data_IF_217834530900
#
_entry.id   IF_217834530900
#
_cell.length_a   1.000
_cell.length_b   1.000
_cell.length_c   1.000
_cell.angle_alpha   90.00
_cell.angle_beta   90.00
_cell.angle_gamma   90.00
#
_symmetry.space_group_name_H-M   'P 1'
#
loop_
_entity.id
_entity.type
_entity.pdbx_description
1 polymer ?
#
# COMPACT_ATOMS: atom_id res chain seq x y z
N UNK A 1 -4.47 -0.99 -1.55
CA UNK A 1 -3.61 -0.86 -0.52
C UNK A 1 -2.25 -0.49 -0.92
N UNK A 2 -1.61 0.18 -0.41
CA UNK A 2 0.31 0.47 -0.65
C UNK A 2 0.73 -0.84 -0.23
N UNK A 3 0.63 -1.77 0.73
CA UNK A 3 1.38 -2.91 0.97
C UNK A 3 1.07 -3.61 0.04
N UNK A 4 -0.57 -4.19 -0.29
CA UNK A 4 -0.80 -4.84 -1.25
C UNK A 4 -0.35 -5.12 -2.76
N UNK A 5 0.46 -3.92 -3.28
CA UNK A 5 1.22 -3.84 -4.28
C UNK A 5 2.30 -4.58 -5.05
N UNK A 6 1.84 -5.22 -6.15
CA UNK A 6 2.87 -6.50 -5.92
C UNK A 6 4.56 -5.72 -5.87
N UNK A 7 4.95 -4.90 -6.43
CA UNK A 7 6.15 -4.58 -5.82
C UNK A 7 6.87 -4.36 -4.96
N UNK A 8 5.87 -3.41 -3.57
CA UNK A 8 6.23 -3.86 -2.50
C UNK A 8 5.87 -4.82 -1.72
N UNK A 9 5.17 -5.58 -2.00
CA UNK A 9 4.90 -7.28 -1.86
C UNK A 9 6.19 -8.11 -1.84
N UNK A 10 6.72 -7.65 -3.19
CA UNK A 10 8.29 -8.37 -3.83
C UNK A 10 9.49 -7.97 -2.92
N UNK A 11 9.62 -6.61 -2.61
CA UNK A 11 10.32 -5.71 -1.67
C UNK A 11 10.52 -6.19 -0.33
N UNK A 12 9.30 -6.51 0.31
CA UNK A 12 8.92 -7.21 2.08
C UNK A 12 9.30 -8.15 1.88
N UNK A 13 9.14 -9.02 0.84
CA UNK A 13 9.91 -10.20 0.90
C UNK A 13 11.09 -10.78 1.14
N UNK A 14 11.80 -9.77 0.31
CA UNK A 14 13.11 -9.96 0.24
C UNK A 14 13.87 -9.27 1.92
N UNK A 15 13.29 -8.14 2.21
CA UNK A 15 13.44 -8.04 3.84
C UNK A 15 13.23 -9.23 4.59
N UNK A 16 12.24 -9.95 4.63
CA UNK A 16 11.97 -10.77 5.41
C UNK A 16 12.74 -12.17 5.33
N UNK A 17 13.49 -12.46 4.19
CA UNK A 17 14.79 -13.45 3.94
C UNK A 17 15.71 -12.63 4.62
N UNK A 18 15.59 -11.53 4.02
CA UNK A 18 17.25 -10.63 4.99
C UNK A 18 17.58 -10.97 6.64
N UNK A 19 15.83 -10.80 7.29
CA UNK A 19 15.54 -11.07 8.76
C UNK A 19 15.73 -12.46 9.28
N UNK A 20 14.48 -13.48 8.22
CA UNK A 20 14.62 -14.81 8.55
C UNK A 20 14.36 -15.92 7.45
N UNK A 21 15.89 -16.03 7.10
CA UNK A 21 16.21 -16.56 5.51
C UNK A 21 15.24 -18.08 5.70
N UNK A 22 15.09 -18.63 6.63
CA UNK A 22 13.85 -19.87 6.79
C UNK A 22 12.35 -19.72 6.90
N UNK A 23 11.64 -18.30 6.45
CA UNK A 23 10.33 -17.73 5.94
C UNK A 23 10.47 -18.76 3.95
N UNK A 24 10.06 -19.65 4.41
CA UNK A 24 10.18 -20.04 3.12
C UNK A 24 8.63 -19.50 2.05
N UNK A 25 7.88 -18.61 2.08
CA UNK A 25 6.66 -17.97 2.00
C UNK A 25 7.16 -17.18 1.29
N UNK A 26 8.08 -16.44 1.79
CA UNK A 26 9.39 -15.05 1.43
C UNK A 26 10.28 -15.47 0.01
N UNK A 27 11.10 -16.41 0.74
CA UNK A 27 11.99 -17.29 -0.12
C UNK A 27 11.70 -17.64 -1.15
N UNK A 28 10.70 -18.67 -1.28
CA UNK A 28 9.80 -18.91 -2.53
C UNK A 28 9.43 -17.52 -3.64
N UNK A 29 8.85 -16.77 -3.07
CA UNK A 29 8.65 -15.43 -3.79
C UNK A 29 9.56 -14.80 -4.83
N UNK A 30 10.71 -14.65 -3.41
CA UNK A 30 11.87 -13.83 -4.52
C UNK A 30 12.85 -14.45 -5.02
N UNK A 31 13.24 -15.82 -5.41
CA UNK A 31 14.18 -16.77 -5.29
C UNK A 31 14.08 -16.50 -7.54
N UNK A 32 13.20 -16.61 -8.06
CA UNK A 32 12.56 -16.20 -9.57
C UNK A 32 11.86 -14.78 -9.73
N UNK A 33 11.99 -14.42 -9.02
CA UNK A 33 11.68 -12.36 -9.26
C UNK A 33 12.78 -11.67 -9.04
N UNK A 34 13.39 -11.00 -9.37
CA UNK A 34 13.41 -10.92 -10.82
C UNK A 34 13.82 -12.29 -11.34
N UNK A 35 13.46 -13.11 -12.73
CA UNK A 35 13.95 -13.96 -13.39
C UNK A 35 15.29 -14.57 -13.36
N UNK A 36 15.21 -15.39 -12.88
CA UNK A 36 16.85 -16.06 -12.36
C UNK A 36 16.52 -17.25 -13.52
N UNK A 37 16.13 -18.06 -14.29
CA UNK A 37 15.76 -18.90 -15.03
C UNK A 37 15.60 -20.03 -13.66
N UNK A 38 15.08 -20.01 -12.45
CA UNK A 38 14.44 -20.70 -11.44
C UNK A 38 13.46 -21.24 -11.29
N UNK A 39 12.50 -22.11 -12.40
CA UNK A 39 11.06 -21.88 -12.53
C UNK A 39 10.76 -23.37 -11.36
N UNK A 40 9.21 -22.59 -11.28
CA UNK A 40 8.00 -23.73 -10.63
C UNK A 40 8.94 -25.56 -10.53
N UNK A 41 9.12 -25.76 -11.57
CA UNK A 41 9.14 -27.25 -11.75
C UNK A 41 11.02 -27.02 -10.50
N UNK A 42 11.46 -26.47 -10.59
CA UNK A 42 13.05 -26.09 -9.77
C UNK A 42 12.16 -26.46 -8.55
N UNK A 43 11.26 -24.92 -8.23
CA UNK A 43 11.31 -24.58 -6.98
C UNK A 43 10.18 -25.64 -6.23
N UNK A 44 9.64 -26.75 -6.88
CA UNK A 44 9.01 -27.67 -6.29
C UNK A 44 9.75 -28.98 -6.25
N UNK A 45 11.26 -29.40 -6.84
CA UNK A 45 12.60 -30.57 -6.58
C UNK A 45 12.68 -29.91 -5.43
N UNK A 46 13.26 -28.19 -5.36
CA UNK A 46 13.56 -28.16 -3.88
C UNK A 46 12.99 -28.08 -2.87
N UNK A 47 11.42 -27.94 -2.98
CA UNK A 47 10.70 -28.18 -1.68
C UNK A 47 10.12 -29.85 -1.23
N UNK A 48 10.54 -30.35 -2.14
CA UNK A 48 10.53 -32.19 -2.22
C UNK A 48 11.55 -32.44 -1.39
N UNK A 49 12.57 -31.93 -2.13
CA UNK A 49 14.29 -32.18 -0.88
C UNK A 49 14.19 -31.87 0.22
N UNK A 50 13.62 -30.74 0.42
CA UNK A 50 13.59 -30.32 1.57
C UNK A 50 12.84 -30.97 2.78
N UNK A 51 11.35 -31.28 2.65
CA UNK A 51 10.58 -32.37 3.09
C UNK A 51 11.32 -33.68 3.15
N UNK A 52 12.07 -34.25 2.45
CA UNK A 52 12.43 -35.12 2.71
C UNK A 52 13.73 -35.43 3.71
N UNK A 53 14.23 -34.18 3.55
CA UNK A 53 15.47 -33.88 4.65
C UNK A 53 14.98 -33.40 5.96
N UNK A 54 13.77 -32.76 6.22
CA UNK A 54 12.95 -31.97 7.02
C UNK A 54 14.27 -30.22 7.30
N UNK A 55 14.34 -29.79 6.12
CA UNK A 55 14.88 -28.67 5.74
C UNK A 55 13.82 -27.83 5.43
N UNK A 56 14.21 -26.30 5.85
CA UNK A 56 13.39 -25.11 5.04
C UNK A 56 14.07 -25.14 3.64
N UNK A 57 13.01 -24.25 2.01
CA UNK A 57 13.90 -24.02 1.29
C UNK A 57 14.74 -23.39 0.66
N UNK A 58 15.46 -22.21 2.15
CA UNK A 58 16.95 -21.72 2.07
C UNK A 58 17.86 -22.42 2.01
N UNK A 59 17.78 -23.53 3.31
CA UNK A 59 19.12 -24.89 3.20
C UNK A 59 18.64 -26.26 2.33
N UNK A 60 17.24 -25.66 1.85
CA UNK A 60 17.28 -27.17 0.57
C UNK A 60 18.31 -26.49 -0.46
N UNK A 61 18.14 -25.49 -0.78
CA UNK A 61 19.23 -24.51 -1.89
C UNK A 61 20.38 -24.62 -1.40
N UNK A 62 20.96 -24.15 -0.40
CA UNK A 62 22.24 -24.55 0.12
C UNK A 62 22.90 -25.59 -0.13
N UNK A 63 22.50 -26.70 0.36
CA UNK A 63 22.38 -28.19 0.44
C UNK A 63 22.62 -29.17 -1.07
N UNK A 64 21.56 -28.46 -2.20
CA UNK A 64 21.47 -29.08 -3.34
C UNK A 64 22.95 -29.01 -4.15
N UNK A 65 23.70 -28.33 -3.67
CA UNK A 65 24.83 -28.21 -4.59
C UNK A 65 25.95 -29.54 -4.38
N UNK A 66 25.57 -30.26 -3.65
CA UNK A 66 26.24 -31.43 -3.16
C UNK A 66 25.26 -32.83 -4.18
N UNK A 67 24.02 -32.59 -4.57
CA UNK A 67 23.32 -33.10 -4.76
C UNK A 67 23.20 -33.41 -6.69
N UNK A 68 23.00 -34.66 -7.31
CA UNK A 68 22.44 -34.63 -8.38
C UNK A 68 21.07 -34.75 -8.94
N UNK A 69 20.18 -33.71 -8.12
CA UNK A 69 18.99 -33.46 -8.43
C UNK A 69 18.93 -32.41 -9.78
N UNK A 70 19.60 -31.62 -10.12
CA UNK A 70 19.93 -30.76 -10.97
C UNK A 70 20.92 -30.52 -11.53
N UNK A 71 21.13 -30.35 -12.94
CA UNK A 71 22.11 -30.25 -13.59
C UNK A 71 23.51 -28.65 -13.25
N UNK A 72 24.42 -29.00 -13.66
CA UNK A 72 25.11 -27.73 -12.94
C UNK A 72 24.84 -26.46 -13.41
N UNK A 73 24.05 -26.23 -14.18
CA UNK A 73 23.60 -24.48 -14.86
C UNK A 73 22.76 -23.54 -13.64
N UNK A 74 21.81 -25.15 -13.36
CA UNK A 74 20.68 -25.04 -12.25
C UNK A 74 21.26 -24.62 -10.80
N UNK A 75 22.08 -25.46 -10.30
CA UNK A 75 22.84 -25.02 -9.37
C UNK A 75 23.49 -23.80 -9.18
N UNK A 76 24.45 -24.07 -10.32
CA UNK A 76 25.18 -22.35 -10.22
C UNK A 76 23.85 -21.36 -10.00
N UNK A 77 22.86 -20.91 -10.82
CA UNK A 77 22.51 -20.08 -10.42
C UNK A 77 21.34 -20.14 -9.33
N UNK A 78 21.40 -21.17 -8.39
CA UNK A 78 20.58 -21.26 -7.25
C UNK A 78 22.00 -20.82 -6.10
N UNK A 79 23.29 -21.75 -6.14
CA UNK A 79 24.51 -20.82 -5.62
C UNK A 79 24.45 -19.51 -5.35
N UNK A 80 24.64 -18.99 -7.27
CA UNK A 80 24.83 -17.44 -7.00
C UNK A 80 23.43 -16.51 -6.49
N UNK A 81 22.34 -17.47 -6.06
CA UNK A 81 21.27 -16.56 -5.24
C UNK A 81 21.49 -16.49 -3.92
N UNK A 82 21.96 -17.54 -3.21
CA UNK A 82 22.22 -18.09 -2.07
C UNK A 82 23.12 -17.33 -1.62
N UNK A 83 24.57 -16.97 -2.36
CA UNK A 83 25.33 -16.50 -1.82
C UNK A 83 25.01 -14.84 -1.84
N UNK A 84 24.27 -14.14 -2.60
CA UNK A 84 23.82 -13.18 -2.74
C UNK A 84 23.28 -12.43 -1.39
N UNK A 85 21.58 -13.60 -0.83
CA UNK A 85 21.17 -13.19 0.02
C UNK A 85 22.61 -13.50 1.37
N UNK A 86 23.27 -14.32 1.40
CA UNK A 86 23.98 -14.30 2.07
C UNK A 86 24.78 -13.11 2.90
N UNK A 87 25.55 -12.43 1.30
CA UNK A 87 26.42 -11.08 1.47
C UNK A 87 25.28 -9.80 2.56
N UNK A 88 24.13 -9.71 1.67
CA UNK A 88 23.53 -8.86 2.00
C UNK A 88 22.86 -8.96 3.42
N UNK A 89 22.49 -9.83 3.62
CA UNK A 89 22.58 -10.44 5.46
C UNK A 89 23.54 -10.00 6.31
N UNK A 90 24.89 -10.06 5.84
CA UNK A 90 26.02 -9.45 6.54
C UNK A 90 26.15 -7.86 6.27
N UNK A 91 25.40 -7.13 5.56
CA UNK A 91 25.60 -5.97 5.01
C UNK A 91 24.47 -5.20 5.97
N UNK A 92 23.34 -5.87 6.19
CA UNK A 92 22.12 -5.79 7.25
C UNK A 92 22.56 -4.86 8.09
N UNK A 93 23.66 -5.57 9.18
CA UNK A 93 23.95 -5.31 10.30
C UNK A 93 25.13 -3.95 10.13
N UNK A 94 25.79 -3.22 8.76
CA UNK A 94 26.55 -2.12 8.78
C UNK A 94 25.81 -1.11 8.39
N UNK A 95 24.80 -1.26 7.66
CA UNK A 95 24.22 -0.47 6.71
C UNK A 95 22.65 0.38 7.86
N UNK A 96 22.25 1.23 7.47
CA UNK A 96 20.59 1.71 7.60
C UNK A 96 20.00 0.79 6.76
N UNK A 97 18.45 0.63 7.33
CA UNK A 97 17.53 0.12 6.49
C UNK A 97 17.48 0.18 4.76
N UNK A 98 17.44 1.53 4.77
CA UNK A 98 17.09 1.89 3.41
C UNK A 98 18.18 1.76 3.03
N UNK A 99 19.43 1.80 2.78
CA UNK A 99 20.49 1.78 2.29
C UNK A 99 20.59 0.27 1.78
N UNK A 100 20.55 -0.65 2.49
CA UNK A 100 20.21 -2.27 2.40
C UNK A 100 19.64 -2.86 1.51
N UNK A 101 18.31 -2.18 2.00
CA UNK A 101 17.00 -2.14 0.99
C UNK A 101 17.06 -2.13 -0.64
N UNK A 102 17.58 -0.50 -0.43
CA UNK A 102 17.85 -0.22 -2.48
C UNK A 102 19.14 -0.93 -2.71
N UNK A 103 20.19 -1.20 -2.20
CA UNK A 103 21.21 -1.88 -2.58
C UNK A 103 20.87 -3.27 -3.10
N UNK A 104 19.65 -3.69 -2.46
CA UNK A 104 19.21 -5.25 -2.59
C UNK A 104 18.50 -5.07 -4.00
N UNK A 105 17.45 -4.24 -4.01
CA UNK A 105 16.77 -4.09 -5.15
C UNK A 105 17.45 -3.55 -6.25
N UNK A 106 18.95 -2.95 -6.08
CA UNK A 106 19.56 -2.68 -7.41
C UNK A 106 20.17 -4.23 -7.84
N UNK A 107 21.05 -4.55 -6.99
CA UNK A 107 21.72 -5.81 -7.09
C UNK A 107 21.27 -6.99 -7.46
N UNK A 108 19.78 -7.24 -6.95
CA UNK A 108 18.90 -8.75 -7.45
C UNK A 108 18.45 -7.80 -9.08
N UNK A 109 18.91 -6.85 -9.66
CA UNK A 109 18.29 -6.61 -10.48
C UNK A 109 16.76 -6.24 -10.78
N UNK A 110 15.75 -5.75 -9.71
CA UNK A 110 14.92 -5.61 -9.50
C UNK A 110 14.23 -4.34 -10.08
N UNK A 111 15.09 -3.09 -10.16
CA UNK A 111 14.86 -2.12 -10.69
C UNK A 111 15.07 -1.93 -12.42
N UNK A 112 16.20 -2.89 -12.57
CA UNK A 112 15.94 -3.30 -14.17
C UNK A 112 14.87 -4.06 -14.77
N UNK A 113 14.61 -4.99 -14.20
CA UNK A 113 13.70 -5.90 -14.39
C UNK A 113 12.41 -4.77 -14.74
N UNK A 114 11.79 -3.61 -14.04
CA UNK A 114 11.07 -2.59 -14.15
C UNK A 114 11.36 -1.61 -15.46
N UNK A 115 12.26 -1.20 -15.39
CA UNK A 115 13.17 -0.57 -16.30
C UNK A 115 12.78 -0.83 -18.08
N UNK A 116 13.41 -2.00 -17.96
CA UNK A 116 12.66 -3.29 -19.13
C UNK A 116 11.55 -3.41 -19.78
N UNK A 117 10.54 -3.02 -18.73
CA UNK A 117 8.90 -3.30 -19.04
C UNK A 117 8.20 -2.01 -19.76
N UNK A 118 9.14 -0.85 -19.70
CA UNK A 118 8.75 0.41 -20.85
C UNK A 118 7.54 0.87 -20.80
N UNK A 119 7.09 0.95 -19.37
CA UNK A 119 5.80 1.32 -19.41
C UNK A 119 5.01 2.89 -18.37
N UNK A 120 4.58 3.24 -18.27
CA UNK A 120 3.83 4.01 -17.64
C UNK A 120 3.96 4.09 -16.11
N UNK A 121 3.34 1.91 -16.11
CA UNK A 121 3.11 0.98 -15.00
C UNK A 121 4.09 1.09 -14.13
N UNK A 122 5.46 0.37 -14.73
CA UNK A 122 6.84 0.21 -14.65
C UNK A 122 7.59 1.42 -13.63
N UNK A 123 6.97 2.86 -14.13
CA UNK A 123 7.54 3.89 -13.55
C UNK A 123 6.85 3.97 -12.13
N UNK A 124 5.80 4.14 -12.55
CA UNK A 124 4.59 4.18 -11.07
C UNK A 124 5.24 2.91 -10.06
N UNK A 125 5.51 1.95 -10.11
CA UNK A 125 6.24 0.87 -9.59
C UNK A 125 7.63 1.07 -8.97
N UNK A 126 8.42 1.60 -9.69
CA UNK A 126 9.83 2.47 -9.18
C UNK A 126 9.18 3.90 -8.49
N UNK A 127 8.54 4.46 -8.72
CA UNK A 127 8.04 5.19 -7.93
C UNK A 127 7.95 4.45 -6.29
N UNK A 128 6.40 3.86 -6.50
CA UNK A 128 6.17 3.26 -5.14
C UNK A 128 7.24 2.54 -4.10
N UNK A 129 8.33 1.83 -4.97
CA UNK A 129 9.34 1.40 -4.50
C UNK A 129 10.40 2.77 -3.39
N UNK A 130 10.33 3.95 -3.99
CA UNK A 130 11.32 5.04 -3.96
C UNK A 130 10.30 5.23 -2.47
N UNK A 131 8.71 5.49 -2.49
CA UNK A 131 8.15 5.80 -1.33
C UNK A 131 8.39 4.80 -0.16
N UNK A 132 8.69 3.54 -0.88
CA UNK A 132 8.83 2.32 0.77
C UNK A 132 10.08 2.60 1.19
N UNK A 133 11.11 3.17 0.27
CA UNK A 133 12.59 3.30 0.82
C UNK A 133 12.49 4.71 2.02
N UNK A 134 11.11 5.54 1.42
CA UNK A 134 11.29 6.59 2.54
C UNK A 134 10.50 6.28 4.09
N UNK A 135 9.49 5.27 3.83
CA UNK A 135 8.85 4.84 4.96
C UNK A 135 10.18 3.49 6.05
N UNK A 136 10.69 2.83 5.34
CA UNK A 136 11.73 2.21 5.43
C UNK A 136 13.17 3.04 6.52
N UNK A 137 13.09 4.30 5.93
CA UNK A 137 14.17 5.17 6.54
C UNK A 137 13.89 5.45 8.05
N UNK A 138 12.59 5.47 8.35
CA UNK A 138 11.49 5.52 9.98
C UNK A 138 12.85 5.34 10.74
N UNK A 139 12.62 4.04 10.43
CA UNK A 139 12.94 2.83 11.37
C UNK A 139 14.20 2.79 11.50
N UNK A 140 14.91 1.92 12.64
CA UNK A 140 16.42 1.94 12.95
C UNK A 140 17.13 0.33 12.79
N UNK A 141 15.97 -0.72 12.42
CA UNK A 141 16.15 -1.68 12.01
C UNK A 141 15.18 -2.21 10.83
N UNK A 142 15.38 -3.19 10.06
CA UNK A 142 14.45 -3.88 8.80
C UNK A 142 13.98 -5.26 9.96
N UNK A 143 13.98 -5.35 11.22
CA UNK A 143 12.85 -6.23 11.66
C UNK A 143 12.27 -5.07 12.45
N UNK A 144 11.94 -4.21 13.09
CA UNK A 144 10.92 -2.79 13.32
C UNK A 144 10.33 -2.67 12.43
N UNK A 145 11.01 -2.29 11.35
CA UNK A 145 10.09 -2.10 9.58
C UNK A 145 8.76 -3.29 9.54
N UNK A 146 9.59 -4.19 9.55
CA UNK A 146 8.74 -5.57 9.36
C UNK A 146 7.25 -5.95 10.62
N UNK A 147 7.57 -5.53 12.12
CA UNK A 147 6.84 -5.33 13.27
C UNK A 147 5.75 -4.23 12.49
N UNK A 148 5.96 -2.89 12.13
CA UNK A 148 5.11 -2.06 11.42
C UNK A 148 4.50 -2.57 10.17
N UNK A 149 4.68 -3.00 9.68
CA UNK A 149 4.02 -3.64 8.31
C UNK A 149 3.07 -4.96 8.92
N UNK A 150 3.58 -5.68 9.76
CA UNK A 150 2.44 -6.77 10.80
C UNK A 150 1.49 -5.63 11.25
N UNK A 151 1.52 -5.36 12.27
CA UNK A 151 0.34 -4.37 12.87
C UNK A 151 -0.29 -3.96 11.79
N UNK A 152 -0.08 -3.24 10.38
CA UNK A 152 -0.62 -2.73 9.55
C UNK A 152 -1.40 -3.59 8.72
N UNK A 153 -1.30 -4.72 9.17
CA UNK A 153 -2.72 -5.77 8.35
C UNK A 153 -2.95 -6.60 9.48
N UNK A 154 -2.50 -6.13 10.65
CA UNK A 154 -3.62 -7.10 11.67
C UNK A 154 -4.75 -5.87 11.89
N UNK A 155 -4.23 -4.83 11.68
CA UNK A 155 -5.60 -3.66 11.97
C UNK A 155 -6.69 -3.68 10.85
N UNK A 156 -6.86 -4.66 9.70
CA UNK A 156 -7.99 -4.46 8.74
C UNK A 156 -8.62 -5.82 9.44
N UNK A 157 -8.13 -6.65 11.12
CA UNK A 157 -9.18 -7.10 11.49
C UNK A 157 -10.18 -6.72 12.83
N UNK A 158 -10.11 -5.60 13.08
CA UNK A 158 -11.05 -4.67 13.80
C UNK A 158 -10.15 -3.86 15.48
N UNK A 159 -9.55 -2.91 15.05
CA UNK A 159 -9.50 -1.77 16.46
C UNK A 159 -10.53 -0.90 16.53
N UNK A 160 -11.24 -0.73 17.51
CA UNK A 160 -12.12 -0.02 18.10
C UNK A 160 -11.38 1.31 18.39
N UNK A 161 -9.86 1.56 18.22
CA UNK A 161 -9.63 2.60 18.85
C UNK A 161 -9.25 3.60 17.71
N UNK A 162 -10.25 4.76 17.03
CA UNK A 162 -9.90 6.45 16.76
C UNK A 162 -9.05 6.52 15.33
N UNK A 163 -8.67 4.96 14.88
CA UNK A 163 -8.82 5.42 13.33
C UNK A 163 -9.30 6.41 12.03
N UNK A 164 -9.05 7.06 11.18
CA UNK A 164 -9.82 8.30 10.30
C UNK A 164 -9.42 6.76 8.64
N UNK A 165 -10.18 6.07 8.65
CA UNK A 165 -10.33 5.41 7.63
C UNK A 165 -10.52 6.38 6.06
N UNK A 166 -9.73 6.18 5.40
CA UNK A 166 -9.87 6.69 3.82
C UNK A 166 -10.43 6.24 2.92
N UNK A 167 -11.12 6.46 2.07
CA UNK A 167 -11.47 5.59 0.85
C UNK A 167 -12.47 5.88 -0.24
N UNK A 168 -12.41 5.52 -1.40
CA UNK A 168 -13.39 6.08 -2.27
C UNK A 168 -15.28 5.99 -2.18
N UNK A 169 -16.12 6.69 -2.49
CA UNK A 169 -17.14 6.24 -2.53
C UNK A 169 -17.59 5.13 -2.97
N UNK A 170 -16.88 4.53 -4.10
CA UNK A 170 -17.17 3.09 -4.53
C UNK A 170 -16.38 2.37 -3.58
N UNK A 171 -15.45 2.32 -2.76
CA UNK A 171 -15.29 1.18 -2.05
C UNK A 171 -16.29 1.54 -0.58
N UNK A 172 -16.93 2.74 -0.14
CA UNK A 172 -17.53 2.37 0.89
C UNK A 172 -18.54 1.80 0.78
N UNK A 173 -19.29 1.04 -0.47
CA UNK A 173 -20.38 0.29 -0.48
C UNK A 173 -20.42 -0.71 0.32
N UNK A 174 -21.35 -1.15 1.57
CA UNK A 174 -21.87 -1.64 2.42
C UNK A 174 -20.81 -1.65 3.85
N UNK A 175 -19.98 -0.68 3.91
CA UNK A 175 -19.26 0.02 5.34
C UNK A 175 -20.19 1.05 5.67
N UNK A 176 -20.27 1.54 7.72
CA UNK A 176 -20.92 2.40 7.96
C UNK A 176 -20.11 2.89 9.01
N UNK A 177 -20.27 4.47 9.28
CA UNK A 177 -19.14 4.66 10.27
C UNK A 177 -19.98 5.95 11.24
N UNK A 178 -19.61 6.05 12.32
CA UNK A 178 -20.41 7.13 12.73
C UNK A 178 -19.99 8.37 12.11
N UNK A 179 -18.90 8.94 11.93
CA UNK A 179 -18.95 10.09 11.22
C UNK A 179 -18.36 9.75 9.63
N UNK A 180 -19.07 10.99 9.02
CA UNK A 180 -18.45 10.71 7.56
C UNK A 180 -18.04 12.36 7.04
N UNK A 181 -17.09 12.30 6.81
CA UNK A 181 -16.26 13.93 5.85
C UNK A 181 -16.24 13.15 4.73
N UNK A 182 -17.27 13.74 3.48
CA UNK A 182 -17.37 14.00 2.36
C UNK A 182 -16.55 15.13 1.48
N UNK A 183 -15.23 14.96 1.32
CA UNK A 183 -14.99 16.42 0.78
C UNK A 183 -14.78 16.69 -0.70
N UNK A 184 -14.85 17.60 -1.38
CA UNK A 184 -14.82 17.95 -3.10
C UNK A 184 -15.90 18.17 -3.51
N UNK A 185 -16.84 18.50 -2.55
CA UNK A 185 -18.50 18.36 -2.93
C UNK A 185 -18.65 19.63 -4.18
N UNK A 186 -18.53 19.71 -5.41
CA UNK A 186 -17.86 20.72 -6.25
C UNK A 186 -18.49 20.02 -7.46
N UNK A 187 -19.82 21.29 -8.10
CA UNK A 187 -19.34 20.79 -9.73
C UNK A 187 -18.20 20.83 -10.67
N UNK A 188 -18.01 19.69 -11.17
CA UNK A 188 -17.16 19.14 -12.07
C UNK A 188 -16.41 18.69 -12.13
N UNK A 189 -16.02 18.66 -10.19
CA UNK A 189 -15.22 17.53 -9.86
C UNK A 189 -16.23 16.32 -8.69
N UNK A 190 -17.20 16.24 -8.90
CA UNK A 190 -18.46 15.79 -8.11
C UNK A 190 -19.88 16.07 -8.19
N UNK A 191 -20.76 15.66 -8.69
CA UNK A 191 -19.96 15.03 -10.65
C UNK A 191 -19.33 15.45 -11.12
N UNK A 192 -18.45 14.84 -11.54
CA UNK A 192 -17.48 14.79 -12.43
C UNK A 192 -17.51 15.17 -13.76
N UNK A 193 -17.01 16.25 -13.96
CA UNK A 193 -16.76 16.54 -15.66
C UNK A 193 -17.20 15.47 -16.89
N UNK A 194 -16.03 14.34 -16.30
CA UNK A 194 -16.30 13.39 -17.27
C UNK A 194 -17.32 12.50 -17.62
N UNK A 195 -17.90 12.45 -15.91
CA UNK A 195 -19.13 11.45 -16.29
C UNK A 195 -20.53 12.11 -16.67
N UNK A 196 -20.49 13.51 -16.83
CA UNK A 196 -21.53 14.50 -17.61
C UNK A 196 -21.38 14.28 -18.98
N UNK A 197 -20.23 14.49 -19.18
CA UNK A 197 -19.52 14.51 -20.82
C UNK A 197 -20.29 12.78 -21.71
N UNK A 198 -19.55 12.12 -20.79
CA UNK A 198 -19.51 11.03 -21.57
C UNK A 198 -21.01 10.21 -21.79
N UNK A 199 -21.55 10.11 -20.33
CA UNK A 199 -22.64 9.92 -19.95
C UNK A 199 -23.74 10.55 -19.90
N UNK A 200 -23.79 11.92 -20.43
CA UNK A 200 -25.15 13.02 -20.03
C UNK A 200 -25.92 12.16 -18.54
N UNK A 201 -27.59 12.52 -19.10
CA UNK A 201 -28.28 12.43 -17.78
C UNK A 201 -27.89 11.33 -17.20
N UNK A 202 -27.27 9.77 -18.00
CA UNK A 202 -27.07 8.93 -17.36
C UNK A 202 -26.12 8.76 -16.41
N UNK A 203 -24.85 9.37 -16.91
CA UNK A 203 -23.91 9.95 -15.92
C UNK A 203 -23.85 10.39 -14.61
N UNK A 204 -25.06 11.50 -14.89
CA UNK A 204 -25.52 12.40 -13.79
C UNK A 204 -25.68 11.53 -12.40
N UNK A 205 -26.96 10.30 -13.03
CA UNK A 205 -27.38 9.30 -12.47
C UNK A 205 -26.89 8.79 -11.61
N UNK A 206 -25.89 7.83 -11.89
CA UNK A 206 -24.91 7.45 -11.85
C UNK A 206 -23.90 8.00 -10.29
N UNK A 207 -24.34 9.63 -10.84
CA UNK A 207 -23.05 10.29 -9.80
C UNK A 207 -23.65 10.35 -8.49
N UNK A 208 -25.40 10.59 -8.71
CA UNK A 208 -26.21 10.58 -8.13
C UNK A 208 -26.47 9.76 -6.77
N UNK A 209 -26.05 8.56 -7.77
CA UNK A 209 -26.53 6.99 -6.87
C UNK A 209 -25.50 7.05 -6.11
N UNK A 210 -24.22 7.24 -6.74
CA UNK A 210 -22.58 7.77 -6.04
C UNK A 210 -22.65 8.64 -4.66
N UNK A 211 -23.52 9.45 -4.37
CA UNK A 211 -23.20 10.57 -3.83
C UNK A 211 -24.21 9.74 -3.03
N UNK A 212 -25.22 9.52 -2.91
CA UNK A 212 -26.70 8.07 -2.11
C UNK A 212 -25.76 7.68 -1.22
N UNK A 213 -25.19 7.18 -1.94
CA UNK A 213 -23.57 5.73 -1.70
C UNK A 213 -23.07 6.33 -0.28
N UNK A 214 -22.36 7.85 -0.56
CA UNK A 214 -21.67 8.60 0.14
C UNK A 214 -22.45 9.01 1.77
N UNK A 215 -23.72 9.68 1.39
CA UNK A 215 -24.18 10.26 2.50
C UNK A 215 -24.87 8.79 3.26
N UNK A 216 -25.21 7.74 2.89
CA UNK A 216 -25.76 6.76 3.54
C UNK A 216 -24.79 5.80 4.39
N UNK A 217 -23.16 6.37 4.29
CA UNK A 217 -22.08 5.42 5.36
C UNK A 217 -22.53 6.23 6.41
N UNK A 218 -23.19 7.36 6.99
CA UNK A 218 -22.91 8.03 8.30
C UNK A 218 -24.27 7.76 8.86
N UNK A 219 -23.98 6.95 10.30
CA UNK A 219 -24.51 6.68 10.99
C UNK A 219 -25.06 8.07 12.31
N UNK A 220 -24.03 8.85 12.36
CA UNK A 220 -24.69 10.06 12.87
C UNK A 220 -24.53 11.45 12.54
N UNK A 221 -23.20 11.32 11.99
CA UNK A 221 -22.91 12.96 11.43
C UNK A 221 -22.15 12.86 10.22
N UNK A 222 -22.75 14.00 8.82
CA UNK A 222 -22.08 13.89 7.80
C UNK A 222 -21.67 15.32 8.06
N UNK A 223 -20.62 15.43 7.16
CA UNK A 223 -20.15 16.68 6.25
C UNK A 223 -19.44 16.58 5.22
N UNK A 224 -20.25 17.90 4.47
CA UNK A 224 -19.71 18.09 3.15
C UNK A 224 -18.68 19.03 3.22
N UNK A 225 -17.69 19.11 2.52
CA UNK A 225 -16.66 20.37 1.99
C UNK A 225 -16.62 20.50 0.89
N UNK A 226 -16.68 21.60 0.39
CA UNK A 226 -15.79 22.13 -1.06
C UNK A 226 -15.36 23.58 -0.95
N UNK A 227 -14.61 23.65 -1.67
CA UNK A 227 -13.25 24.77 -2.01
C UNK A 227 -13.61 25.85 -2.97
N UNK A 228 -13.38 27.22 -2.81
CA UNK A 228 -14.33 28.42 -3.68
C UNK A 228 -13.34 28.50 -4.82
N UNK A 229 -11.94 28.28 -4.44
CA UNK A 229 -11.16 27.70 -5.55
C UNK A 229 -10.26 26.55 -5.33
N UNK A 230 -9.79 26.08 -6.52
CA UNK A 230 -9.44 24.67 -6.55
C UNK A 230 -7.95 25.21 -7.10
N UNK A 231 -6.32 24.70 -6.72
CA UNK A 231 -5.31 24.42 -7.74
C UNK A 231 -5.35 23.01 -8.32
N UNK A 232 -5.74 23.41 -10.01
CA UNK A 232 -5.52 21.90 -10.97
C UNK A 232 -4.60 21.90 -11.69
N UNK A 233 -3.31 21.23 -11.71
CA UNK A 233 -2.56 21.58 -12.53
C UNK A 233 -1.89 22.46 -12.82
N UNK A 234 -1.72 22.99 -11.65
CA UNK A 234 -1.01 24.65 -11.26
C UNK A 234 -1.58 25.66 -11.20
N UNK A 235 -2.58 25.52 -11.57
CA UNK A 235 -3.49 26.69 -12.77
C UNK A 235 -4.78 26.63 -11.43
N UNK A 236 -4.79 28.16 -10.90
CA UNK A 236 -5.93 28.18 -9.75
C UNK A 236 -7.63 28.64 -10.46
N UNK A 237 -8.48 28.13 -10.44
CA UNK A 237 -9.65 27.56 -10.62
C UNK A 237 -10.72 27.53 -10.16
N UNK A 238 -11.71 28.63 -10.27
CA UNK A 238 -13.06 29.32 -9.17
C UNK A 238 -13.71 27.82 -9.65
N UNK A 239 -14.36 27.34 -8.02
CA UNK A 239 -15.33 25.87 -8.07
C UNK A 239 -16.55 26.25 -7.75
N UNK A 240 -17.72 26.08 -7.94
CA UNK A 240 -19.20 26.05 -7.94
C UNK A 240 -19.46 24.33 -6.82
N UNK A 241 -20.19 25.09 -5.87
CA UNK A 241 -20.46 24.10 -4.82
C UNK A 241 -21.54 23.01 -5.76
N UNK A 242 -20.79 22.12 -5.27
CA UNK A 242 -21.82 20.13 -5.97
C UNK A 242 -23.77 20.58 -6.37
N UNK A 243 -24.38 20.47 -7.42
CA UNK A 243 -25.59 20.60 -7.54
C UNK A 243 -26.19 19.68 -7.11
N UNK A 244 -25.95 18.65 -6.39
CA UNK A 244 -26.04 17.79 -5.48
C UNK A 244 -26.89 18.44 -4.19
N UNK A 245 -25.58 19.18 -3.38
CA UNK A 245 -26.03 20.05 -2.26
C UNK A 245 -27.45 20.83 -2.20
N UNK A 246 -28.08 21.11 -3.38
CA UNK A 246 -29.09 21.79 -3.41
C UNK A 246 -30.12 20.97 -3.02
N UNK A 247 -29.77 19.44 -2.97
CA UNK A 247 -30.96 18.45 -3.60
C UNK A 247 -31.44 17.59 -1.80
N UNK A 248 -30.47 18.21 -1.23
CA UNK A 248 -30.23 17.93 0.36
C UNK A 248 -31.45 18.63 1.08
N UNK A 249 -32.04 17.69 1.99
CA UNK A 249 -33.33 18.42 3.44
C UNK A 249 -32.41 19.70 3.79
N UNK A 250 -33.40 20.83 3.71
CA UNK A 250 -32.60 22.16 4.18
C UNK A 250 -32.92 22.15 5.70
N UNK A 251 -33.86 21.47 6.28
CA UNK A 251 -34.63 21.15 7.58
C UNK A 251 -33.66 20.34 8.60
N UNK A 252 -32.84 19.98 8.05
CA UNK A 252 -31.53 18.78 8.87
C UNK A 252 -30.19 19.43 8.35
N UNK A 253 -30.27 20.04 7.65
CA UNK A 253 -28.37 21.01 6.80
C UNK A 253 -28.29 22.03 7.59
N UNK A 254 -27.07 22.38 7.94
CA UNK A 254 -26.33 23.63 8.19
C UNK A 254 -25.60 24.05 7.59
N UNK A 255 -25.30 25.00 7.29
CA UNK A 255 -24.23 25.67 6.14
C UNK A 255 -23.08 26.33 7.55
N UNK A 256 -22.01 25.59 7.34
CA UNK A 256 -20.83 26.36 8.34
C UNK A 256 -20.05 26.84 7.47
N UNK A 257 -19.62 28.78 8.13
CA UNK A 257 -19.04 29.49 6.66
C UNK A 257 -17.66 28.68 7.31
N UNK A 258 -16.19 29.01 6.70
CA UNK A 258 -14.72 28.52 7.34
C UNK A 258 -14.62 30.03 8.63
N UNK A 259 -15.30 30.72 8.57
CA UNK A 259 -14.97 32.09 10.03
C UNK A 259 -15.38 31.45 11.47
N UNK A 260 -16.53 30.61 11.29
CA UNK A 260 -17.26 30.07 12.22
C UNK A 260 -16.44 28.68 13.18
N UNK A 261 -14.75 28.74 12.54
CA UNK A 261 -14.22 27.62 12.78
C UNK A 261 -14.59 27.44 14.42
N UNK A 262 -13.84 29.05 14.74
CA UNK A 262 -13.69 28.88 15.95
C UNK A 262 -14.89 28.73 17.08
N UNK A 263 -15.55 28.59 16.26
CA UNK A 263 -17.12 28.48 17.77
C UNK A 263 -17.35 27.13 17.76
N UNK A 264 -16.46 25.65 16.73
CA UNK A 264 -16.58 24.62 17.24
C UNK A 264 -15.47 23.61 17.54
N UNK A 265 -14.72 24.12 19.34
CA UNK A 265 -13.79 23.63 19.25
C UNK A 265 -14.28 21.62 19.35
N UNK A 266 -14.02 21.02 18.85
CA UNK A 266 -14.45 19.70 18.90
C UNK A 266 -13.37 19.06 20.41
N UNK A 267 -12.98 19.76 21.07
CA UNK A 267 -12.11 19.22 22.08
C UNK A 267 -13.23 19.71 23.66
N UNK A 268 -13.54 18.68 24.30
CA UNK A 268 -14.32 18.78 25.60
C UNK A 268 -13.40 18.95 26.09
N UNK A 269 -12.80 20.41 26.49
CA UNK A 269 -11.75 20.35 27.56
C UNK A 269 -11.47 19.81 28.85
N UNK A 270 -12.39 18.57 29.09
CA UNK A 270 -12.37 18.00 30.38
C UNK A 270 -11.76 16.58 29.68
N UNK A 271 -11.18 16.27 28.85
CA UNK A 271 -10.76 15.47 28.68
C UNK A 271 -8.85 15.32 28.93
N UNK A 272 -8.17 15.56 30.14
CA UNK A 272 -6.84 15.38 30.19
C UNK A 272 -6.26 13.97 29.60
N UNK A 273 -5.63 14.04 28.85
CA UNK A 273 -4.52 12.68 28.69
C UNK A 273 -3.80 13.06 29.45
N UNK A 274 -3.46 11.94 30.22
CA UNK A 274 -2.29 11.53 31.18
C UNK A 274 -1.12 11.03 30.18
N UNK A 275 0.06 11.74 30.09
CA UNK A 275 1.36 11.36 29.23
C UNK A 275 2.09 10.74 30.53
N UNK A 276 2.03 9.81 31.16
CA UNK A 276 2.97 9.21 32.18
C UNK A 276 3.23 7.70 32.03
N UNK A 277 4.42 7.83 31.41
CA UNK A 277 4.76 6.88 31.45
C UNK A 277 5.65 6.70 30.70
#
# INVERSE_FOLDING_TARGET
KFYDRQEIRDAIAYVRVLCNPLDDLAFERIINTPRRGIGPTTIKKLSDYGRQNDMQLFHSAENIVSSEIFNNSTVDKIAQFINQIKKWKLLKNEKKPMDILDQVLEESSYYEMLQNENSEEAETRISNLKELLEVVSEFDTLEGFLQHVSLMNDNDAGNELGEVTLMTLHAAKGSEYQVVFLPGWEDGLFPSFRSLEEGGENGLEEERRLAYVGITRAKKELFFSYASNRRINGIWMSSLPSRFLKELPKDITKKIDADDYSAYSLYDENVSYDYTX
#
